data_IF_689165552285
#
_entry.id   IF_689165552285
#
_cell.length_a   1.000
_cell.length_b   1.000
_cell.length_c   1.000
_cell.angle_alpha   90.00
_cell.angle_beta   90.00
_cell.angle_gamma   90.00
#
_symmetry.space_group_name_H-M   'P 1'
#
loop_
_entity.id
_entity.type
_entity.pdbx_description
1 polymer ?
#
# COMPACT_ATOMS: atom_id res chain seq x y z
N UNK A 1 73.82 -32.38 31.24
CA UNK A 1 73.54 -31.34 30.30
C UNK A 1 72.25 -32.20 29.75
N UNK A 2 71.02 -32.02 29.69
CA UNK A 2 69.83 -32.29 29.37
C UNK A 2 69.20 -31.40 28.65
N UNK A 3 68.84 -31.13 27.74
CA UNK A 3 68.42 -30.64 26.35
C UNK A 3 66.57 -30.30 26.84
N UNK A 4 66.41 -29.00 27.32
CA UNK A 4 64.42 -29.04 27.06
C UNK A 4 64.46 -28.86 25.49
N UNK A 5 63.61 -29.59 24.95
CA UNK A 5 62.33 -29.68 24.48
C UNK A 5 61.02 -29.22 24.74
N UNK A 6 60.86 -27.88 24.58
CA UNK A 6 59.04 -27.91 24.85
C UNK A 6 58.19 -27.59 23.68
N UNK A 7 57.40 -28.64 23.52
CA UNK A 7 56.27 -28.52 22.17
C UNK A 7 55.31 -27.11 22.42
N UNK A 8 56.05 -26.21 21.61
CA UNK A 8 53.85 -25.54 21.81
C UNK A 8 52.99 -26.12 20.69
N UNK A 9 51.80 -26.39 21.43
CA UNK A 9 51.12 -27.33 21.23
C UNK A 9 49.97 -26.58 20.08
N UNK A 10 49.43 -25.86 19.38
CA UNK A 10 49.06 -24.85 18.82
C UNK A 10 47.88 -25.58 18.32
N UNK A 11 46.62 -25.28 19.50
CA UNK A 11 45.37 -25.68 19.51
C UNK A 11 44.21 -24.72 18.65
N UNK A 12 44.33 -25.38 17.44
CA UNK A 12 43.49 -24.87 16.57
C UNK A 12 41.85 -24.14 16.52
N UNK A 13 41.28 -23.61 17.68
CA UNK A 13 39.97 -23.60 17.63
C UNK A 13 39.25 -23.85 16.40
N UNK A 14 38.54 -24.80 15.87
CA UNK A 14 37.74 -25.11 14.76
C UNK A 14 36.05 -24.36 15.29
N UNK A 15 36.07 -23.16 15.16
CA UNK A 15 34.58 -22.29 15.43
C UNK A 15 34.13 -22.65 14.20
N UNK A 16 32.80 -24.28 14.74
CA UNK A 16 31.47 -24.62 14.15
C UNK A 16 30.67 -23.56 14.24
N UNK A 17 30.67 -23.05 12.86
CA UNK A 17 29.27 -22.15 12.23
C UNK A 17 27.69 -22.58 12.96
N UNK A 18 28.42 -21.00 14.60
CA UNK A 18 26.19 -21.54 14.96
C UNK A 18 25.57 -21.34 14.38
N UNK A 19 24.66 -22.61 13.75
CA UNK A 19 23.38 -23.18 13.09
C UNK A 19 22.85 -21.15 14.10
N UNK A 20 22.10 -20.36 13.02
CA UNK A 20 21.21 -19.66 13.17
C UNK A 20 19.98 -20.44 13.84
N UNK A 21 19.55 -20.06 14.85
CA UNK A 21 18.17 -20.80 15.36
C UNK A 21 16.95 -19.72 14.25
N UNK A 22 16.60 -20.54 13.46
CA UNK A 22 15.59 -19.60 12.69
C UNK A 22 14.40 -19.41 13.67
N UNK A 23 13.86 -18.01 13.97
CA UNK A 23 13.05 -17.56 14.72
C UNK A 23 11.23 -17.78 13.80
N UNK A 24 10.82 -18.64 14.31
CA UNK A 24 9.65 -18.51 13.94
C UNK A 24 8.52 -18.57 14.84
N UNK A 25 7.41 -17.66 14.91
CA UNK A 25 6.57 -17.37 15.85
C UNK A 25 4.96 -17.35 14.98
N UNK A 26 4.10 -17.47 16.23
CA UNK A 26 2.77 -17.49 15.01
C UNK A 26 1.82 -16.28 15.38
N UNK A 27 1.25 -15.73 14.44
CA UNK A 27 0.04 -14.28 14.89
C UNK A 27 -1.26 -15.18 14.58
N UNK A 28 -2.34 -14.67 15.32
CA UNK A 28 -3.79 -15.38 15.09
C UNK A 28 -4.24 -14.12 14.33
N UNK A 29 -5.05 -13.54 12.80
CA UNK A 29 -5.38 -12.53 12.89
C UNK A 29 -6.55 -12.22 11.81
N UNK A 30 -8.10 -11.75 12.46
CA UNK A 30 -9.34 -12.00 11.36
C UNK A 30 -9.45 -13.05 10.54
N UNK A 31 -9.59 -12.91 9.43
CA UNK A 31 -9.97 -14.28 8.18
C UNK A 31 -8.92 -14.94 8.36
N UNK A 32 -7.70 -14.78 8.04
CA UNK A 32 -6.40 -15.20 8.16
C UNK A 32 -6.36 -16.79 9.37
N UNK A 33 -6.63 -16.28 10.47
CA UNK A 33 -6.42 -17.25 11.64
C UNK A 33 -5.04 -16.91 12.13
N UNK A 34 -4.67 -18.19 12.04
CA UNK A 34 -3.15 -18.63 12.49
C UNK A 34 -2.28 -18.47 11.36
N UNK A 35 -1.40 -17.49 11.51
CA UNK A 35 -0.23 -17.19 10.65
C UNK A 35 0.80 -17.67 11.18
N UNK A 36 1.51 -18.24 10.17
CA UNK A 36 3.04 -18.61 10.84
C UNK A 36 4.41 -17.33 10.25
N UNK A 37 5.31 -16.78 11.23
CA UNK A 37 5.90 -15.60 10.93
C UNK A 37 7.38 -16.54 10.83
N UNK A 38 7.87 -15.83 10.03
CA UNK A 38 9.60 -16.50 9.76
C UNK A 38 10.19 -14.87 9.86
N UNK A 39 10.88 -14.88 10.86
CA UNK A 39 11.99 -13.59 10.93
C UNK A 39 13.17 -13.68 10.01
N UNK A 40 13.66 -12.48 9.77
CA UNK A 40 15.08 -12.62 9.20
C UNK A 40 15.84 -12.30 10.85
N UNK A 41 17.22 -13.12 10.60
CA UNK A 41 17.90 -12.89 11.20
C UNK A 41 18.60 -11.52 11.63
N UNK A 42 18.27 -10.07 11.09
CA UNK A 42 18.63 -8.73 11.72
C UNK A 42 17.32 -8.37 11.14
N UNK A 43 17.05 -6.59 10.62
CA UNK A 43 16.17 -6.38 10.77
C UNK A 43 15.29 -6.15 9.68
N UNK A 44 14.11 -6.38 9.43
CA UNK A 44 13.13 -6.49 8.32
C UNK A 44 13.93 -5.67 7.20
N UNK A 45 13.92 -6.03 5.95
CA UNK A 45 14.17 -5.36 4.90
C UNK A 45 12.98 -5.51 4.00
N UNK A 46 12.12 -6.27 4.41
CA UNK A 46 11.00 -6.24 3.38
C UNK A 46 10.08 -7.19 4.00
N UNK A 47 9.02 -7.50 3.34
CA UNK A 47 7.56 -8.13 4.30
C UNK A 47 7.61 -9.03 2.66
N UNK A 48 7.00 -10.10 3.41
CA UNK A 48 6.20 -10.94 2.16
C UNK A 48 4.90 -11.88 2.76
N UNK A 49 3.80 -11.88 2.07
CA UNK A 49 2.63 -12.51 2.55
C UNK A 49 2.72 -13.64 1.53
N UNK A 50 2.94 -14.72 2.36
CA UNK A 50 2.83 -15.81 1.12
C UNK A 50 1.47 -16.82 1.49
N UNK A 51 0.99 -16.75 0.47
CA UNK A 51 -0.43 -17.80 0.43
C UNK A 51 -0.05 -18.85 -0.08
N UNK A 52 -0.23 -20.35 0.99
CA UNK A 52 -0.12 -22.02 0.40
C UNK A 52 -0.81 -22.04 -0.84
N UNK A 53 -0.80 -23.64 -1.58
CA UNK A 53 -1.50 -24.22 -2.64
C UNK A 53 -2.85 -24.74 -1.52
N UNK A 54 -3.85 -25.27 -2.37
CA UNK A 54 -4.97 -26.08 -1.28
C UNK A 54 -4.55 -26.82 -0.36
N UNK A 55 -3.41 -27.54 -0.67
CA UNK A 55 -2.67 -28.68 0.59
C UNK A 55 -2.44 -27.90 2.26
N UNK A 56 -2.24 -26.49 1.66
CA UNK A 56 -2.48 -26.04 3.40
C UNK A 56 -0.95 -25.64 3.40
N UNK A 57 -0.77 -24.73 4.50
CA UNK A 57 1.06 -24.28 4.72
C UNK A 57 1.33 -25.70 5.63
N UNK A 58 2.40 -26.39 4.53
CA UNK A 58 2.83 -27.37 4.81
C UNK A 58 4.53 -27.34 3.78
N UNK A 59 5.01 -28.06 3.64
CA UNK A 59 5.98 -29.22 2.59
C UNK A 59 6.64 -27.59 1.77
N UNK A 60 6.71 -27.89 0.44
CA UNK A 60 7.26 -27.07 -0.20
C UNK A 60 7.15 -24.95 0.38
N UNK A 61 6.10 -24.86 0.60
CA UNK A 61 5.84 -23.42 1.22
C UNK A 61 6.89 -22.93 2.35
N UNK A 62 6.43 -23.96 2.94
CA UNK A 62 7.29 -23.50 4.48
C UNK A 62 8.95 -23.47 4.11
N UNK A 63 9.70 -23.91 3.04
CA UNK A 63 10.92 -23.93 2.50
C UNK A 63 11.30 -22.93 1.78
N UNK A 64 10.63 -22.50 1.16
CA UNK A 64 10.23 -21.23 0.52
C UNK A 64 10.16 -19.93 1.31
N UNK A 65 9.42 -20.16 2.76
CA UNK A 65 9.81 -19.25 3.34
C UNK A 65 10.61 -18.90 4.35
N UNK A 66 11.39 -20.22 4.48
CA UNK A 66 12.34 -20.17 4.95
C UNK A 66 13.66 -19.26 4.29
N UNK A 67 13.71 -20.06 2.96
CA UNK A 67 14.39 -18.81 1.88
C UNK A 67 14.21 -17.39 1.81
N UNK A 68 13.05 -17.26 1.62
CA UNK A 68 12.84 -15.51 1.52
C UNK A 68 13.38 -14.92 2.82
N UNK A 69 13.21 -15.62 4.43
CA UNK A 69 13.77 -14.86 5.45
C UNK A 69 15.04 -14.98 5.84
N UNK A 70 15.92 -15.87 4.63
CA UNK A 70 17.14 -15.64 4.72
C UNK A 70 17.58 -14.72 3.88
N UNK A 71 16.81 -14.20 3.03
CA UNK A 71 16.99 -12.99 1.91
C UNK A 71 16.85 -11.62 2.75
N UNK A 72 16.22 -11.72 4.24
CA UNK A 72 15.95 -10.22 5.04
C UNK A 72 14.48 -9.88 5.28
N UNK A 73 13.63 -10.74 4.54
CA UNK A 73 12.35 -10.89 4.60
C UNK A 73 11.61 -11.32 5.67
N UNK A 74 10.71 -10.15 6.73
CA UNK A 74 9.78 -11.00 7.72
C UNK A 74 8.61 -11.58 6.90
N UNK A 75 8.52 -13.22 6.90
CA UNK A 75 7.49 -13.49 6.23
C UNK A 75 6.57 -14.38 6.71
N UNK A 76 4.98 -13.78 6.17
CA UNK A 76 3.81 -14.24 6.61
C UNK A 76 2.86 -15.46 6.14
N UNK A 77 3.72 -16.45 6.57
CA UNK A 77 2.63 -17.74 6.31
C UNK A 77 1.17 -17.86 5.96
N UNK A 78 0.33 -17.98 4.94
CA UNK A 78 -0.83 -17.81 4.94
C UNK A 78 -1.25 -18.89 4.43
N UNK A 79 -2.28 -19.88 5.61
CA UNK A 79 -2.86 -21.07 4.93
C UNK A 79 -4.26 -20.50 4.13
N UNK A 80 -4.16 -20.87 3.03
CA UNK A 80 -4.89 -20.77 1.59
C UNK A 80 -6.67 -21.55 1.72
N UNK A 81 -6.49 -22.64 2.83
CA UNK A 81 -7.59 -23.45 3.21
C UNK A 81 -8.44 -22.48 4.05
N UNK A 82 -7.73 -22.14 5.37
CA UNK A 82 -8.33 -21.25 6.28
C UNK A 82 -9.15 -19.67 5.93
N UNK A 83 -8.41 -19.12 4.75
CA UNK A 83 -8.50 -17.95 4.44
C UNK A 83 -9.79 -18.24 3.17
N UNK A 84 -9.77 -19.55 2.30
CA UNK A 84 -10.97 -19.87 1.81
C UNK A 84 -11.90 -20.03 2.27
N UNK A 85 -12.17 -20.82 3.31
CA UNK A 85 -13.35 -20.86 4.23
C UNK A 85 -13.53 -19.50 4.52
N UNK A 86 -13.21 -18.41 5.09
CA UNK A 86 -13.55 -17.31 5.67
C UNK A 86 -14.68 -16.71 4.54
N UNK A 87 -13.87 -16.63 3.22
CA UNK A 87 -14.54 -16.17 1.87
C UNK A 87 -15.29 -16.58 1.82
N UNK A 88 -15.20 -18.10 2.01
CA UNK A 88 -16.67 -18.70 1.32
C UNK A 88 -18.34 -18.40 2.31
N UNK A 89 -17.97 -17.25 3.85
CA UNK A 89 -18.84 -17.19 4.32
C UNK A 89 -19.76 -15.86 4.28
N UNK A 90 -18.68 -15.19 3.04
CA UNK A 90 -18.90 -13.82 3.10
C UNK A 90 -20.24 -13.78 2.65
N UNK A 91 -20.98 -12.47 3.24
CA UNK A 91 -21.81 -12.09 2.70
C UNK A 91 -22.29 -11.56 1.51
N UNK A 92 -21.56 -10.29 1.03
CA UNK A 92 -21.04 -9.47 0.26
C UNK A 92 -21.05 -10.38 -1.51
N UNK A 93 -21.64 -9.43 -2.25
CA UNK A 93 -21.69 -9.69 -3.57
C UNK A 93 -20.12 -10.37 -4.02
N UNK A 94 -19.51 -9.86 -4.36
CA UNK A 94 -17.94 -10.11 -4.09
C UNK A 94 -16.97 -10.17 -3.32
N UNK A 95 -15.88 -10.26 -3.23
CA UNK A 95 -14.77 -11.02 -2.67
C UNK A 95 -13.49 -9.82 -2.65
N UNK A 96 -13.19 -8.85 -1.80
CA UNK A 96 -12.14 -8.14 -1.81
C UNK A 96 -10.78 -8.42 -1.35
N UNK A 97 -9.88 -9.44 -1.67
CA UNK A 97 -8.97 -9.92 -0.59
C UNK A 97 -8.06 -8.67 -0.86
N UNK A 98 -7.68 -7.60 -1.41
CA UNK A 98 -6.56 -6.45 -1.22
C UNK A 98 -6.66 -5.76 -0.17
N UNK A 99 -8.19 -5.37 0.38
CA UNK A 99 -8.07 -4.89 0.91
C UNK A 99 -7.65 -5.85 2.43
N UNK A 100 -8.14 -7.20 2.91
CA UNK A 100 -7.87 -8.16 3.59
C UNK A 100 -6.22 -8.11 3.73
N UNK A 101 -5.36 -8.48 2.96
CA UNK A 101 -4.22 -8.75 2.65
C UNK A 101 -3.07 -7.31 2.97
N UNK A 102 -3.98 -6.33 2.70
CA UNK A 102 -3.39 -4.63 2.74
C UNK A 102 -3.39 -4.58 4.48
N UNK A 103 -4.29 -5.10 5.41
CA UNK A 103 -4.73 -4.25 6.87
C UNK A 103 -4.19 -5.85 7.88
N UNK A 104 -4.08 -6.85 7.08
CA UNK A 104 -2.89 -8.06 7.60
C UNK A 104 -1.58 -7.64 8.01
N UNK A 105 -0.81 -6.67 6.67
CA UNK A 105 0.52 -6.60 6.44
C UNK A 105 0.58 -5.38 7.40
N UNK A 106 -0.29 -4.05 7.50
CA UNK A 106 -0.19 -3.13 8.25
C UNK A 106 0.19 -3.51 9.81
N UNK A 107 -0.94 -4.36 10.00
CA UNK A 107 -1.18 -4.96 11.72
C UNK A 107 -0.22 -5.78 11.82
N UNK A 108 0.41 -6.49 11.16
CA UNK A 108 1.50 -7.56 11.80
C UNK A 108 2.72 -6.76 11.86
N UNK A 109 2.68 -5.44 10.63
CA UNK A 109 4.29 -4.54 11.17
C UNK A 109 4.26 -4.18 12.27
N UNK A 110 3.29 -3.49 12.55
CA UNK A 110 3.00 -2.57 14.24
C UNK A 110 3.43 -3.23 14.92
N UNK A 111 2.55 -4.74 15.14
CA UNK A 111 2.55 -5.54 15.81
C UNK A 111 4.26 -5.93 16.40
N UNK A 112 4.86 -6.18 15.39
CA UNK A 112 6.68 -6.51 15.26
C UNK A 112 7.14 -5.14 15.20
N UNK A 113 6.77 -3.73 15.48
CA UNK A 113 7.01 -2.53 15.31
C UNK A 113 8.42 -2.22 14.90
N UNK A 114 7.95 -2.42 13.66
CA UNK A 114 9.00 -2.20 12.11
C UNK A 114 9.06 -0.78 12.55
N UNK A 115 10.06 -0.28 12.07
CA UNK A 115 10.66 1.40 12.09
C UNK A 115 9.80 2.09 10.65
N UNK A 116 9.86 1.52 9.85
CA UNK A 116 8.61 1.73 8.07
C UNK A 116 8.16 0.66 8.10
N UNK A 117 6.70 1.17 7.61
CA UNK A 117 6.02 0.12 6.72
C UNK A 117 6.76 -0.25 5.31
N UNK A 118 6.98 -1.46 5.42
CA UNK A 118 7.34 -2.18 3.99
C UNK A 118 5.76 -2.54 3.01
N UNK A 119 6.14 -1.99 1.80
CA UNK A 119 5.15 -2.67 1.15
C UNK A 119 5.20 -4.11 0.81
N UNK A 120 4.58 -4.55 1.17
CA UNK A 120 4.74 -6.23 1.07
C UNK A 120 4.64 -6.82 -0.41
N UNK A 121 5.71 -7.65 -0.31
CA UNK A 121 5.46 -8.52 -1.67
C UNK A 121 4.43 -9.66 -1.49
N UNK A 122 3.58 -9.94 -2.49
CA UNK A 122 2.73 -10.99 -2.16
C UNK A 122 3.41 -12.10 -2.66
N UNK A 123 3.51 -12.92 -2.24
CA UNK A 123 3.63 -14.85 -2.88
C UNK A 123 2.36 -15.73 -2.64
N UNK A 124 2.75 -16.68 -4.09
CA UNK A 124 1.87 -17.95 -3.72
C UNK A 124 1.93 -18.55 -4.46
N UNK A 125 1.43 -20.49 -4.35
CA UNK A 125 1.71 -21.61 -4.79
C UNK A 125 0.03 -21.98 -5.09
N UNK A 126 0.51 -22.79 -6.35
CA UNK A 126 -0.89 -22.71 -6.88
C UNK A 126 -2.35 -21.98 -6.67
N UNK A 127 -3.27 -22.78 -5.99
CA UNK A 127 -4.13 -22.03 -5.80
C UNK A 127 -4.03 -20.49 -5.36
N UNK A 128 -3.03 -20.53 -4.03
CA UNK A 128 -2.37 -19.39 -3.60
C UNK A 128 -1.86 -18.44 -4.80
N UNK A 129 -1.42 -18.71 -5.64
CA UNK A 129 -0.77 -17.97 -6.94
C UNK A 129 -1.61 -17.46 -7.73
N UNK A 130 -2.98 -18.12 -7.90
CA UNK A 130 -3.97 -17.13 -8.65
C UNK A 130 -4.51 -16.30 -7.97
N UNK A 131 -4.82 -17.10 -6.17
CA UNK A 131 -5.16 -15.65 -5.31
C UNK A 131 -4.33 -14.90 -5.47
N UNK A 132 -3.29 -14.73 -5.34
CA UNK A 132 -2.45 -13.05 -4.92
C UNK A 132 -2.31 -12.31 -6.86
N UNK A 133 -2.74 -13.47 -7.79
CA UNK A 133 -2.54 -12.65 -8.28
C UNK A 133 -3.96 -11.51 -8.78
N UNK A 134 -5.11 -12.24 -8.95
CA UNK A 134 -6.61 -11.78 -8.44
C UNK A 134 -6.72 -10.04 -7.48
N UNK A 135 -5.61 -10.73 -6.27
CA UNK A 135 -4.83 -9.82 -5.26
C UNK A 135 -4.53 -8.25 -5.50
N UNK A 136 -3.86 -8.80 -6.38
CA UNK A 136 -2.61 -7.77 -7.10
C UNK A 136 -3.38 -7.10 -8.00
N UNK A 137 -4.24 -7.73 -9.08
CA UNK A 137 -4.98 -6.42 -10.09
C UNK A 137 -6.17 -6.09 -9.21
N UNK A 138 -6.88 -6.55 -8.45
CA UNK A 138 -8.19 -6.13 -7.80
C UNK A 138 -7.19 -4.91 -7.20
N UNK A 139 -5.85 -4.40 -6.58
CA UNK A 139 -5.71 -3.41 -5.38
C UNK A 139 -5.16 -2.30 -6.12
N UNK A 140 -5.47 -1.17 -5.20
CA UNK A 140 -5.04 0.49 -6.30
C UNK A 140 -3.21 0.25 -5.96
N UNK A 141 -3.36 1.18 -7.15
CA UNK A 141 -1.80 1.27 -7.26
C UNK A 141 -0.83 1.46 -6.17
N UNK A 142 0.03 1.41 -6.09
CA UNK A 142 1.40 1.43 -4.87
C UNK A 142 0.56 0.26 -3.66
N UNK A 143 -0.58 -0.37 -3.46
CA UNK A 143 -0.69 -1.54 -2.38
C UNK A 143 0.59 -2.25 -1.85
N UNK A 144 0.75 -2.75 -3.26
CA UNK A 144 1.63 -4.22 -3.19
C UNK A 144 3.16 -3.91 -3.67
N UNK A 145 4.00 -4.23 -3.36
CA UNK A 145 5.47 -3.91 -3.89
C UNK A 145 5.46 -4.70 -5.54
N UNK A 146 4.47 -6.15 -5.72
CA UNK A 146 4.78 -6.72 -6.13
C UNK A 146 4.13 -7.82 -6.14
N UNK A 147 4.40 -8.75 -7.26
CA UNK A 147 3.89 -10.85 -6.79
C UNK A 147 4.35 -11.72 -7.10
N UNK A 148 5.02 -12.85 -6.87
CA UNK A 148 5.43 -13.90 -7.27
C UNK A 148 4.67 -15.03 -6.84
N UNK A 149 4.47 -15.65 -8.19
CA UNK A 149 3.45 -16.77 -8.32
C UNK A 149 3.92 -17.98 -8.82
N UNK A 150 4.07 -19.17 -7.96
CA UNK A 150 4.53 -20.51 -8.27
C UNK A 150 3.86 -21.45 -8.81
N UNK A 151 3.79 -22.37 -9.79
CA UNK A 151 3.09 -23.31 -10.46
C UNK A 151 1.48 -22.30 -10.79
N UNK A 152 1.26 -21.11 -11.68
CA UNK A 152 0.51 -20.28 -11.63
C UNK A 152 -0.26 -21.06 -12.87
N UNK A 153 -1.98 -21.21 -12.62
CA UNK A 153 -2.94 -21.68 -13.23
C UNK A 153 -4.37 -20.61 -13.17
N UNK A 154 -4.60 -19.67 -14.03
CA UNK A 154 -5.53 -18.96 -14.07
C UNK A 154 -7.14 -19.03 -13.11
N UNK A 155 -7.21 -20.06 -13.10
CA UNK A 155 -8.57 -21.02 -13.01
C UNK A 155 -8.52 -21.00 -11.34
N UNK A 156 -9.71 -20.42 -10.75
CA UNK A 156 -9.71 -20.16 -8.87
C UNK A 156 -11.10 -20.84 -8.55
N UNK A 157 -10.89 -21.66 -7.30
CA UNK A 157 -12.32 -22.29 -6.70
C UNK A 157 -12.98 -21.41 -5.84
N UNK A 158 -13.42 -20.55 -6.02
CA UNK A 158 -14.14 -19.44 -5.01
C UNK A 158 -15.47 -19.56 -5.30
N UNK A 159 -16.48 -19.48 -3.91
CA UNK A 159 -17.89 -19.81 -3.88
C UNK A 159 -18.51 -18.17 -4.96
N UNK A 160 -17.74 -17.36 -4.61
CA UNK A 160 -18.34 -16.03 -4.91
C UNK A 160 -16.83 -14.93 -5.69
N UNK A 161 -17.48 -14.35 -6.77
CA UNK A 161 -16.21 -13.79 -7.74
C UNK A 161 -15.07 -13.03 -7.11
N UNK A 162 -14.05 -12.71 -7.67
CA UNK A 162 -13.23 -11.66 -6.74
C UNK A 162 -13.90 -10.25 -7.19
N UNK A 163 -14.31 -9.68 -6.73
CA UNK A 163 -13.96 -7.65 -7.15
C UNK A 163 -13.94 -7.45 -8.34
N UNK A 164 -14.17 -6.21 -8.92
CA UNK A 164 -13.92 -6.18 -10.02
C UNK A 164 -12.37 -4.73 -9.71
N UNK A 165 -12.14 -4.60 -8.49
CA UNK A 165 -11.11 -3.39 -8.05
C UNK A 165 -10.77 -2.80 -9.29
N UNK A 166 -9.10 -2.61 -8.98
CA UNK A 166 -8.43 -1.70 -9.99
C UNK A 166 -8.68 -2.17 -11.47
N UNK A 167 -9.60 -2.81 -12.11
CA UNK A 167 -9.91 -3.53 -13.40
C UNK A 167 -9.72 -5.47 -13.65
N UNK A 168 -10.02 -6.08 -12.34
CA UNK A 168 -10.02 -7.09 -12.49
C UNK A 168 -11.19 -7.96 -13.07
N UNK A 169 -10.94 -8.71 -13.93
CA UNK A 169 -12.27 -9.44 -14.88
C UNK A 169 -12.04 -10.75 -15.07
N UNK A 170 -12.79 -11.60 -14.69
CA UNK A 170 -13.23 -12.85 -15.16
C UNK A 170 -14.66 -13.15 -15.50
N UNK A 171 -14.78 -14.59 -15.71
CA UNK A 171 -15.92 -15.29 -16.31
C UNK A 171 -15.80 -16.50 -15.32
N UNK A 172 -17.37 -16.88 -15.57
CA UNK A 172 -17.37 -18.09 -14.62
C UNK A 172 -17.44 -19.59 -15.44
N UNK A 173 -16.58 -20.10 -14.77
CA UNK A 173 -16.20 -21.63 -15.01
C UNK A 173 -17.60 -22.44 -14.47
N UNK A 174 -17.50 -22.41 -13.57
CA UNK A 174 -18.91 -23.05 -12.69
C UNK A 174 -19.25 -22.24 -11.61
N UNK A 175 -21.10 -21.84 -11.88
CA UNK A 175 -21.82 -20.87 -11.01
C UNK A 175 -21.65 -21.08 -9.30
N UNK A 176 -21.12 -20.26 -9.15
CA UNK A 176 -21.09 -20.21 -7.10
C UNK A 176 -19.75 -21.85 -6.37
N UNK A 177 -19.02 -22.07 -7.67
CA UNK A 177 -17.38 -22.45 -7.70
C UNK A 177 -16.52 -22.42 -7.82
N UNK A 178 -16.25 -21.93 -9.40
CA UNK A 178 -15.21 -21.51 -9.86
C UNK A 178 -15.04 -20.24 -11.27
N UNK A 179 -13.95 -19.50 -11.13
CA UNK A 179 -13.81 -18.11 -12.23
C UNK A 179 -12.23 -18.94 -12.75
N UNK A 180 -12.80 -18.15 -13.76
CA UNK A 180 -11.47 -18.11 -14.59
C UNK A 180 -10.76 -16.90 -14.61
N UNK A 181 -9.72 -16.21 -14.27
CA UNK A 181 -9.22 -14.79 -14.00
C UNK A 181 -9.04 -14.17 -15.59
N UNK A 182 -8.94 -13.06 -16.01
CA UNK A 182 -8.71 -12.70 -16.95
C UNK A 182 -7.41 -12.36 -16.99
N UNK A 183 -6.61 -11.97 -18.37
CA UNK A 183 -5.62 -11.02 -18.60
C UNK A 183 -5.74 -9.76 -18.14
N UNK A 184 -5.02 -8.89 -18.03
CA UNK A 184 -4.88 -7.41 -17.51
C UNK A 184 -4.01 -6.64 -18.43
N UNK A 185 -4.39 -5.07 -18.51
CA UNK A 185 -3.16 -4.49 -19.07
C UNK A 185 -3.26 -3.21 -17.71
N UNK A 186 -4.20 -3.52 -16.83
CA UNK A 186 -4.03 -2.26 -15.55
C UNK A 186 -2.58 -2.56 -14.30
N UNK A 187 -2.12 -3.82 -14.27
CA UNK A 187 -1.53 -3.82 -13.54
C UNK A 187 -0.58 -2.90 -12.72
N UNK A 188 0.08 -2.43 -12.19
CA UNK A 188 0.55 -1.00 -11.33
C UNK A 188 2.00 -1.60 -10.79
N UNK A 189 1.98 -2.98 -10.74
CA UNK A 189 3.47 -3.25 -9.95
C UNK A 189 3.87 -4.96 -10.40
N UNK A 190 5.06 -5.33 -10.48
CA UNK A 190 5.68 -6.28 -11.31
C UNK A 190 5.23 -7.74 -10.56
N UNK A 191 4.70 -8.34 -11.92
CA UNK A 191 3.67 -9.92 -11.61
C UNK A 191 5.02 -10.92 -11.82
N UNK A 192 5.67 -11.54 -11.11
CA UNK A 192 6.82 -12.66 -11.57
C UNK A 192 6.17 -14.18 -11.71
N UNK A 193 6.36 -14.64 -12.76
CA UNK A 193 5.69 -16.15 -12.65
C UNK A 193 6.60 -16.85 -12.36
N UNK A 194 6.77 -18.12 -11.73
CA UNK A 194 8.05 -19.24 -11.69
C UNK A 194 6.90 -20.16 -11.89
N UNK A 195 7.21 -21.22 -13.12
CA UNK A 195 6.59 -22.35 -13.55
C UNK A 195 7.43 -23.38 -14.14
N UNK A 196 7.11 -24.64 -13.61
CA UNK A 196 7.76 -25.57 -13.89
C UNK A 196 7.78 -26.29 -15.53
N UNK A 197 8.03 -26.52 -16.53
CA UNK A 197 7.63 -27.13 -17.74
C UNK A 197 7.22 -28.04 -17.43
N UNK A 198 8.01 -29.08 -16.52
CA UNK A 198 7.31 -30.32 -15.71
C UNK A 198 5.92 -30.31 -15.25
N UNK A 199 5.08 -29.38 -14.71
CA UNK A 199 4.05 -28.96 -13.90
C UNK A 199 2.61 -29.79 -15.31
N UNK A 200 2.31 -30.50 -14.82
CA UNK A 200 1.29 -31.08 -15.61
C UNK A 200 -0.25 -30.70 -15.14
N UNK A 201 -0.20 -29.76 -13.96
CA UNK A 201 -1.86 -29.03 -13.34
C UNK A 201 -1.39 -28.16 -13.71
N UNK A 202 -0.21 -27.16 -13.79
CA UNK A 202 -0.19 -26.49 -14.39
C UNK A 202 0.84 -25.96 -15.42
N UNK A 203 0.36 -25.95 -16.94
CA UNK A 203 1.21 -26.39 -17.89
C UNK A 203 1.94 -24.76 -18.14
N UNK A 204 3.09 -24.83 -18.13
CA UNK A 204 3.93 -23.80 -18.41
C UNK A 204 3.67 -23.24 -19.72
N UNK A 205 2.98 -23.78 -21.04
CA UNK A 205 3.00 -23.15 -21.93
C UNK A 205 1.30 -22.16 -21.80
N UNK A 206 0.52 -22.61 -21.11
CA UNK A 206 -1.31 -21.99 -20.27
C UNK A 206 -0.10 -20.78 -20.29
N UNK A 207 0.30 -20.91 -18.76
CA UNK A 207 0.86 -19.73 -18.09
C UNK A 207 1.97 -18.84 -19.38
N UNK A 208 2.41 -18.76 -19.93
CA UNK A 208 3.07 -18.28 -21.22
C UNK A 208 2.05 -17.84 -22.09
N UNK A 209 1.08 -18.47 -22.55
CA UNK A 209 -0.38 -17.95 -23.44
C UNK A 209 -1.18 -16.60 -22.61
N UNK A 210 -1.27 -17.01 -21.23
CA UNK A 210 -2.00 -15.89 -20.69
C UNK A 210 -1.16 -14.92 -20.47
N UNK A 211 0.28 -14.89 -20.09
CA UNK A 211 0.92 -13.71 -19.93
C UNK A 211 1.27 -12.87 -20.82
N UNK A 212 1.27 -13.25 -21.83
CA UNK A 212 1.75 -12.63 -23.34
C UNK A 212 1.40 -11.27 -23.44
N UNK A 213 1.59 -10.22 -23.44
CA UNK A 213 1.61 -9.01 -23.53
C UNK A 213 1.07 -8.03 -22.61
N UNK A 214 1.23 -8.68 -21.50
CA UNK A 214 0.87 -7.99 -20.31
C UNK A 214 1.73 -7.53 -20.06
N UNK A 215 1.85 -6.18 -18.96
CA UNK A 215 2.58 -5.12 -18.88
C UNK A 215 3.32 -5.74 -17.41
N UNK A 216 4.51 -5.33 -17.14
CA UNK A 216 5.16 -5.88 -16.11
C UNK A 216 4.73 -7.11 -15.64
N UNK A 217 4.87 -8.15 -16.24
CA UNK A 217 5.00 -9.33 -16.40
C UNK A 217 6.03 -9.95 -16.71
N UNK A 218 7.00 -11.17 -15.89
CA UNK A 218 7.77 -11.90 -16.05
C UNK A 218 7.15 -13.62 -16.31
N UNK A 219 7.88 -14.41 -16.89
CA UNK A 219 7.78 -15.88 -16.92
C UNK A 219 9.04 -16.30 -16.79
N UNK A 220 9.36 -16.89 -15.68
CA UNK A 220 10.94 -17.78 -15.31
C UNK A 220 10.39 -19.24 -15.67
N UNK A 221 11.08 -19.84 -16.81
CA UNK A 221 11.27 -21.21 -16.87
C UNK A 221 11.81 -21.86 -15.49
N UNK A 222 10.93 -23.18 -15.27
CA UNK A 222 12.00 -24.07 -14.18
C UNK A 222 12.13 -25.40 -15.12
N UNK A 223 13.20 -25.88 -15.44
CA UNK A 223 13.03 -27.12 -16.55
C UNK A 223 12.98 -28.52 -15.80
N UNK A 224 13.37 -28.66 -14.65
CA UNK A 224 13.47 -29.71 -14.06
C UNK A 224 12.36 -29.80 -12.56
N UNK A 225 11.54 -28.66 -12.71
CA UNK A 225 10.36 -28.66 -11.36
C UNK A 225 8.63 -28.98 -12.60
N UNK A 226 8.40 -30.16 -11.59
CA UNK A 226 6.74 -29.86 -11.56
C UNK A 226 6.11 -29.58 -10.19
N UNK A 227 5.26 -29.59 -10.01
CA UNK A 227 3.66 -29.07 -9.55
C UNK A 227 4.17 -28.88 -8.42
N UNK A 228 4.70 -30.01 -7.57
CA UNK A 228 5.08 -30.20 -6.06
C UNK A 228 6.69 -29.40 -5.65
N UNK A 229 7.43 -28.94 -6.54
CA UNK A 229 8.51 -27.96 -6.24
C UNK A 229 9.63 -28.86 -5.10
N UNK A 230 9.77 -30.34 -5.48
CA UNK A 230 10.07 -30.84 -4.55
C UNK A 230 11.65 -31.01 -4.19
N UNK A 231 12.40 -30.53 -5.09
CA UNK A 231 13.83 -29.92 -5.36
C UNK A 231 14.36 -29.05 -5.08
N UNK A 232 14.32 -28.31 -3.98
CA UNK A 232 15.00 -27.37 -4.04
C UNK A 232 15.81 -26.24 -4.42
N UNK A 233 17.05 -27.26 -4.97
CA UNK A 233 18.02 -26.67 -6.11
C UNK A 233 17.29 -26.19 -7.33
N UNK A 234 16.36 -26.60 -8.00
CA UNK A 234 15.90 -26.74 -8.88
C UNK A 234 14.87 -25.28 -9.04
N UNK A 235 14.68 -24.68 -8.02
CA UNK A 235 14.13 -23.44 -8.34
C UNK A 235 14.17 -22.24 -7.42
N UNK A 236 14.97 -22.52 -5.92
CA UNK A 236 15.70 -21.55 -5.70
C UNK A 236 16.69 -20.48 -5.80
N UNK A 237 17.47 -20.47 -6.77
CA UNK A 237 17.88 -19.55 -7.09
C UNK A 237 17.29 -18.42 -8.30
N UNK A 238 16.16 -18.77 -8.75
CA UNK A 238 15.32 -18.68 -9.97
C UNK A 238 14.33 -17.80 -9.07
N UNK A 239 13.81 -18.29 -7.27
CA UNK A 239 12.98 -17.37 -6.72
C UNK A 239 13.56 -16.63 -6.03
N UNK A 240 15.15 -16.05 -6.00
CA UNK A 240 15.83 -15.32 -5.00
C UNK A 240 15.88 -14.07 -6.02
N UNK A 241 15.78 -14.40 -7.15
CA UNK A 241 16.14 -13.94 -8.30
C UNK A 241 14.84 -12.84 -8.66
N UNK A 242 13.75 -13.45 -8.45
CA UNK A 242 12.79 -12.93 -8.63
C UNK A 242 12.18 -12.38 -7.54
N UNK A 243 12.34 -12.62 -6.34
CA UNK A 243 11.89 -11.67 -5.20
C UNK A 243 13.10 -10.13 -5.32
N UNK A 244 14.36 -10.32 -5.68
CA UNK A 244 15.17 -9.03 -5.66
C UNK A 244 14.83 -8.27 -6.62
N UNK A 245 14.65 -8.95 -8.58
CA UNK A 245 13.76 -7.84 -8.91
C UNK A 245 12.91 -6.88 -8.58
N UNK A 246 12.00 -7.74 -7.83
CA UNK A 246 10.53 -7.13 -7.16
C UNK A 246 11.19 -5.85 -6.21
N UNK A 247 12.10 -5.82 -5.62
CA UNK A 247 12.28 -5.55 -4.27
C UNK A 247 13.47 -3.95 -5.12
N UNK A 248 13.84 -4.52 -6.02
CA UNK A 248 14.80 -3.35 -7.27
C UNK A 248 13.71 -2.57 -8.10
N UNK A 249 12.34 -2.89 -8.88
CA UNK A 249 11.63 -2.09 -9.32
C UNK A 249 11.12 -1.16 -8.76
N UNK A 250 10.93 0.24 -9.21
CA UNK A 250 10.50 1.03 -8.72
C UNK A 250 8.36 0.75 -8.46
N UNK A 251 8.18 1.77 -7.51
CA UNK A 251 7.04 1.45 -7.38
C UNK A 251 5.95 2.62 -8.04
N UNK A 252 4.85 2.63 -8.11
CA UNK A 252 3.82 3.23 -8.73
C UNK A 252 3.89 4.40 -8.57
N UNK A 253 4.07 5.34 -7.31
CA UNK A 253 4.54 6.49 -6.91
C UNK A 253 5.79 6.81 -6.90
N UNK A 254 6.93 5.94 -7.34
CA UNK A 254 8.20 6.51 -7.47
C UNK A 254 8.21 6.71 -9.12
N UNK A 255 7.66 6.24 -9.94
CA UNK A 255 7.49 5.67 -11.70
C UNK A 255 6.89 7.15 -11.72
N UNK A 256 5.58 7.64 -11.53
CA UNK A 256 5.07 8.86 -11.36
C UNK A 256 5.66 10.00 -10.75
N UNK A 257 6.68 10.09 -9.64
CA UNK A 257 7.39 11.18 -9.51
C UNK A 257 8.83 10.88 -10.14
N UNK A 258 9.22 10.28 -10.96
CA UNK A 258 9.86 10.60 -12.12
C UNK A 258 9.69 10.91 -13.19
N UNK A 259 8.25 10.50 -14.00
CA UNK A 259 7.49 11.31 -14.70
C UNK A 259 7.64 12.50 -14.30
N UNK A 260 6.66 13.37 -13.51
CA UNK A 260 6.82 14.77 -12.71
C UNK A 260 7.88 15.42 -12.83
N UNK A 261 8.88 14.59 -12.34
CA UNK A 261 9.84 15.57 -12.47
C UNK A 261 11.04 15.55 -13.48
N UNK A 262 10.73 14.79 -14.41
CA UNK A 262 11.06 15.02 -15.82
C UNK A 262 10.72 16.22 -16.66
N UNK A 263 8.57 16.57 -16.10
CA UNK A 263 8.18 17.60 -16.39
C UNK A 263 8.11 18.95 -15.49
N UNK A 264 8.87 18.58 -14.53
CA UNK A 264 9.35 20.02 -13.82
C UNK A 264 10.40 21.06 -14.29
N UNK A 265 10.12 22.20 -14.25
CA UNK A 265 11.48 22.93 -14.54
C UNK A 265 13.13 22.55 -14.01
N UNK A 266 13.69 22.82 -14.47
CA UNK A 266 15.30 22.05 -14.03
C UNK A 266 15.79 22.78 -12.72
N UNK A 267 15.06 23.85 -11.89
CA UNK A 267 15.42 24.78 -11.46
C UNK A 267 15.13 24.73 -9.61
N UNK A 268 13.97 23.72 -9.74
CA UNK A 268 13.40 23.61 -8.09
C UNK A 268 14.17 22.86 -7.52
N UNK A 269 14.47 23.82 -6.32
CA UNK A 269 15.56 23.12 -5.10
C UNK A 269 14.39 22.12 -3.76
N UNK A 270 15.31 21.18 -4.06
CA UNK A 270 14.38 20.11 -2.86
C UNK A 270 14.34 20.23 -1.65
N UNK A 271 12.95 20.28 -1.38
CA UNK A 271 13.14 20.93 0.64
C UNK A 271 14.07 19.40 1.31
N UNK A 272 14.33 20.09 2.30
CA UNK A 272 16.00 19.12 3.11
C UNK A 272 15.31 18.36 4.17
N UNK A 273 13.80 18.71 4.37
CA UNK A 273 13.38 18.33 5.42
C UNK A 273 12.55 16.80 5.62
N UNK A 274 12.81 16.02 6.76
CA UNK A 274 12.43 14.26 6.29
C UNK A 274 10.62 14.25 6.46
N UNK A 275 10.01 15.09 5.50
CA UNK A 275 8.89 14.45 4.57
C UNK A 275 9.11 13.49 3.71
N UNK A 276 8.01 12.52 3.31
CA UNK A 276 7.70 11.83 2.21
C UNK A 276 6.87 12.79 1.32
N UNK A 277 7.34 14.03 0.63
CA UNK A 277 6.90 14.36 -0.04
C UNK A 277 6.65 14.19 -1.72
N UNK A 278 5.47 14.24 -2.39
CA UNK A 278 5.41 14.58 -4.08
C UNK A 278 4.90 15.22 -4.20
N UNK A 279 5.82 15.95 -5.10
CA UNK A 279 5.34 17.20 -6.25
C UNK A 279 4.51 16.74 -7.24
N UNK A 280 3.68 17.48 -7.81
CA UNK A 280 3.18 17.39 -9.34
C UNK A 280 3.18 18.89 -9.58
N UNK A 281 4.04 19.10 -10.55
CA UNK A 281 3.91 20.73 -11.40
C UNK A 281 2.23 21.18 -11.91
N UNK A 282 1.67 22.16 -11.98
CA UNK A 282 0.78 22.24 -12.77
C UNK A 282 1.25 22.24 -14.22
N UNK A 283 0.74 21.88 -15.06
CA UNK A 283 0.48 21.81 -16.58
C UNK A 283 0.73 22.90 -17.23
N UNK A 284 0.38 23.68 -16.42
CA UNK A 284 0.62 25.18 -17.74
C UNK A 284 0.78 26.40 -16.41
N UNK A 285 1.64 27.51 -16.73
CA UNK A 285 2.31 28.47 -15.80
C UNK A 285 0.60 28.77 -15.09
N UNK A 286 0.28 29.22 -14.33
CA UNK A 286 -1.29 29.49 -13.32
C UNK A 286 -0.62 30.61 -12.21
N UNK A 287 -1.51 31.54 -12.02
CA UNK A 287 -1.85 32.51 -10.68
C UNK A 287 -2.55 31.48 -9.78
N UNK A 288 -3.15 30.21 -10.20
CA UNK A 288 -4.00 29.91 -9.13
C UNK A 288 -2.91 29.26 -7.85
N UNK A 289 -3.89 28.90 -6.93
CA UNK A 289 -2.94 28.18 -5.63
C UNK A 289 -2.28 26.71 -5.74
N UNK A 290 -1.36 26.81 -5.06
CA UNK A 290 -0.57 25.48 -5.00
C UNK A 290 -1.57 24.79 -3.66
N UNK A 291 -1.75 23.05 -4.00
CA UNK A 291 -2.83 22.59 -3.29
C UNK A 291 -1.74 21.09 -2.33
N UNK A 292 -1.93 21.80 -1.03
CA UNK A 292 -1.18 20.85 -0.13
C UNK A 292 -1.85 19.99 0.34
N UNK A 293 -1.74 18.40 0.13
CA UNK A 293 -2.40 17.23 -0.37
C UNK A 293 -1.66 16.39 0.60
N UNK A 294 -2.96 15.79 1.53
CA UNK A 294 -2.29 14.69 3.07
C UNK A 294 -3.17 13.43 2.11
N UNK A 295 -2.54 12.11 2.12
CA UNK A 295 -3.13 10.83 1.38
C UNK A 295 -4.00 10.31 2.53
N UNK A 296 -4.69 9.10 2.34
CA UNK A 296 -5.46 8.71 3.27
C UNK A 296 -4.36 7.59 3.78
N UNK A 297 -4.90 6.75 5.10
CA UNK A 297 -3.65 5.86 5.55
C UNK A 297 -3.13 4.99 4.77
N UNK A 298 -3.86 4.50 4.06
CA UNK A 298 -2.73 3.60 2.52
C UNK A 298 -1.71 4.48 1.74
N UNK A 299 -1.70 5.12 2.39
CA UNK A 299 -0.29 5.97 1.64
C UNK A 299 -0.85 6.92 0.59
N UNK A 300 0.42 7.47 0.08
CA UNK A 300 0.26 8.06 -1.41
C UNK A 300 -0.25 7.07 -2.32
N UNK A 301 -1.48 6.80 -2.91
CA UNK A 301 -1.94 5.68 -4.09
C UNK A 301 -2.17 6.07 -5.27
N UNK A 302 -2.70 5.56 -6.23
CA UNK A 302 -3.09 5.69 -7.11
C UNK A 302 -4.70 6.69 -7.44
N UNK A 303 -4.93 6.87 -5.84
CA UNK A 303 -6.40 7.71 -5.98
C UNK A 303 -5.65 9.08 -6.08
N UNK A 304 -4.79 8.94 -5.05
CA UNK A 304 -4.01 10.76 -4.76
C UNK A 304 -3.35 11.23 -6.08
N UNK A 305 -2.49 10.27 -6.29
CA UNK A 305 -1.64 10.40 -7.84
C UNK A 305 -2.67 10.81 -9.17
N UNK A 306 -4.26 10.24 -8.75
CA UNK A 306 -4.71 10.59 -9.99
C UNK A 306 -5.58 12.25 -10.02
N UNK A 307 -5.98 12.23 -8.47
CA UNK A 307 -6.42 13.01 -7.71
C UNK A 307 -5.61 14.63 -8.55
N UNK A 308 -4.31 14.58 -8.11
CA UNK A 308 -3.75 15.52 -7.98
C UNK A 308 -3.18 15.92 -9.80
N UNK A 309 -2.91 14.93 -10.08
CA UNK A 309 -3.06 14.83 -12.06
C UNK A 309 -4.38 15.93 -12.30
N UNK A 310 -5.07 15.66 -12.04
CA UNK A 310 -6.30 15.99 -12.84
C UNK A 310 -6.59 17.62 -11.98
N UNK A 311 -5.48 18.22 -10.96
CA UNK A 311 -5.30 19.50 -9.95
C UNK A 311 -4.82 20.03 -10.92
N UNK A 312 -3.59 19.26 -10.94
CA UNK A 312 -2.34 19.95 -12.14
C UNK A 312 -2.90 20.32 -13.51
N UNK A 313 -3.78 19.57 -14.13
CA UNK A 313 -4.17 19.66 -15.31
C UNK A 313 -5.18 20.73 -15.34
N UNK A 314 -5.58 21.19 -14.40
CA UNK A 314 -6.45 22.30 -13.94
C UNK A 314 -5.37 23.72 -13.06
N UNK A 315 -3.98 23.71 -13.61
CA UNK A 315 -3.29 24.48 -13.31
C UNK A 315 -2.94 24.80 -11.51
N UNK A 316 -3.33 23.65 -11.03
CA UNK A 316 -3.08 23.70 -9.49
C UNK A 316 -2.13 23.07 -9.20
N UNK A 317 -1.00 23.33 -8.60
CA UNK A 317 0.13 22.44 -8.42
C UNK A 317 0.30 21.94 -7.51
N UNK A 318 0.44 20.65 -7.00
CA UNK A 318 0.49 19.68 -5.89
C UNK A 318 1.34 18.96 -5.43
N UNK A 319 1.35 19.74 -4.04
CA UNK A 319 2.17 19.22 -2.97
C UNK A 319 1.87 17.94 -2.11
N UNK A 320 2.20 16.85 -2.48
CA UNK A 320 1.38 16.05 -1.77
C UNK A 320 2.40 15.14 -0.18
N UNK A 321 1.72 14.65 0.74
CA UNK A 321 2.29 14.05 1.86
C UNK A 321 1.77 12.60 1.75
N UNK A 322 2.76 11.46 1.60
CA UNK A 322 2.13 10.30 2.29
C UNK A 322 2.20 10.17 3.52
N UNK A 323 1.00 9.90 3.65
CA UNK A 323 0.71 9.89 5.60
C UNK A 323 0.74 8.51 5.66
N UNK A 324 0.12 7.56 5.33
CA UNK A 324 1.26 6.22 5.57
C UNK A 324 2.68 5.90 6.24
N UNK A 325 3.42 6.47 5.49
CA UNK A 325 5.00 6.99 5.51
C UNK A 325 5.08 7.95 6.89
N UNK A 326 4.66 9.23 6.69
CA UNK A 326 4.82 10.27 8.15
C UNK A 326 4.22 9.95 8.93
N UNK A 327 2.97 9.39 9.25
CA UNK A 327 1.91 9.05 10.36
C UNK A 327 2.22 7.18 10.61
N UNK A 328 3.46 6.59 10.00
CA UNK A 328 3.63 5.42 10.74
C UNK A 328 4.15 5.43 12.28
N UNK A 329 4.79 6.22 12.30
CA UNK A 329 4.82 6.41 13.97
C UNK A 329 3.73 7.46 14.42
N UNK A 330 3.60 7.45 15.94
CA UNK A 330 2.82 8.80 16.57
C UNK A 330 3.03 10.04 16.45
N UNK A 331 2.63 10.86 16.09
CA UNK A 331 2.93 12.55 15.66
C UNK A 331 1.53 13.52 16.85
N UNK A 332 1.91 14.49 16.77
CA UNK A 332 1.54 15.74 17.68
C UNK A 332 0.45 16.41 16.76
N UNK A 333 -0.46 17.01 16.59
CA UNK A 333 -0.95 18.43 15.91
C UNK A 333 0.17 19.37 15.94
N UNK A 334 0.77 19.91 16.98
CA UNK A 334 1.56 20.89 16.90
C UNK A 334 2.54 20.37 16.00
N UNK A 335 3.29 19.47 16.21
CA UNK A 335 4.92 18.96 15.25
C UNK A 335 4.91 18.71 13.89
N UNK A 336 3.52 17.88 13.40
CA UNK A 336 3.08 17.91 12.46
C UNK A 336 2.69 18.95 11.73
N UNK A 337 1.91 20.24 11.89
CA UNK A 337 1.88 21.44 11.49
C UNK A 337 2.98 22.06 11.74
N UNK A 338 3.77 21.99 12.68
CA UNK A 338 5.42 22.75 12.11
C UNK A 338 6.05 22.38 11.20
N UNK A 339 6.35 20.76 10.55
CA UNK A 339 6.96 20.61 9.77
C UNK A 339 5.95 20.69 7.80
N UNK A 340 4.60 20.23 8.33
CA UNK A 340 4.08 20.65 7.36
C UNK A 340 4.64 22.34 6.96
N UNK A 341 4.43 23.22 7.61
CA UNK A 341 4.47 24.57 7.58
C UNK A 341 6.00 24.83 6.81
N UNK A 342 6.68 24.35 7.15
CA UNK A 342 7.67 24.77 6.47
C UNK A 342 7.92 24.08 5.36
N UNK A 343 7.68 23.13 4.76
CA UNK A 343 7.56 22.13 3.17
C UNK A 343 6.25 23.07 2.45
N UNK A 344 5.36 23.59 2.95
CA UNK A 344 4.25 24.50 2.15
C UNK A 344 4.97 25.69 2.29
N UNK A 345 5.41 26.26 3.13
CA UNK A 345 6.12 28.07 2.72
C UNK A 345 7.37 27.54 1.70
N UNK A 346 8.14 26.16 1.82
CA UNK A 346 8.95 26.30 1.07
C UNK A 346 8.91 26.04 -0.90
N UNK A 347 8.13 25.01 -1.09
CA UNK A 347 7.29 24.87 -2.17
C UNK A 347 6.62 26.09 -2.59
N UNK A 348 6.23 26.83 -1.88
CA UNK A 348 5.09 28.34 -2.17
C UNK A 348 6.14 29.37 -2.77
N UNK A 349 7.46 29.52 -2.30
CA UNK A 349 8.11 30.21 -2.64
C UNK A 349 8.68 29.44 -4.22
N UNK A 350 9.42 28.40 -4.23
CA UNK A 350 9.98 27.71 -5.03
C UNK A 350 8.91 27.68 -6.42
N UNK A 351 7.64 27.35 -6.02
CA UNK A 351 7.00 27.60 -7.23
C UNK A 351 6.36 29.29 -7.67
N UNK A 352 6.40 30.06 -6.95
CA UNK A 352 6.57 31.53 -7.15
C UNK A 352 4.51 31.06 -6.58
N UNK A 353 4.28 30.68 -6.09
CA UNK A 353 2.83 30.78 -5.70
C UNK A 353 2.57 31.95 -4.62
N UNK A 354 1.49 32.67 -4.59
CA UNK A 354 1.12 34.10 -3.00
C UNK A 354 0.15 33.10 -2.44
N UNK A 355 -0.18 32.07 -2.87
CA UNK A 355 -1.39 31.47 -1.57
C UNK A 355 -1.24 29.99 -1.96
N UNK A 356 -2.35 29.56 -1.38
CA UNK A 356 -1.96 27.91 -1.23
C UNK A 356 -3.60 27.42 -0.48
N UNK A 357 -3.88 26.11 -0.86
CA UNK A 357 -5.22 24.77 -0.62
C UNK A 357 -4.22 23.98 0.58
N UNK A 358 -4.80 23.49 1.48
CA UNK A 358 -5.17 22.62 2.12
C UNK A 358 -5.87 21.83 1.89
N UNK A 359 -5.60 20.34 1.94
CA UNK A 359 -6.24 19.66 1.66
C UNK A 359 -6.17 18.03 1.93
N UNK A 360 -7.23 17.16 2.20
CA UNK A 360 -6.72 16.03 2.81
C UNK A 360 -7.73 15.01 2.29
N UNK A 361 -7.17 13.75 2.30
CA UNK A 361 -8.71 12.32 1.62
C UNK A 361 -8.35 11.37 3.33
N UNK A 362 -9.38 10.85 3.32
CA UNK A 362 -10.17 10.12 4.85
C UNK A 362 -9.02 10.49 5.65
N UNK A 363 -8.06 9.73 6.05
CA UNK A 363 -7.59 9.95 7.22
C UNK A 363 -6.64 11.52 7.06
N UNK A 364 -6.37 11.53 6.11
CA UNK A 364 -5.32 13.11 5.96
C UNK A 364 -6.77 14.04 5.59
N UNK A 365 -7.63 14.00 5.05
CA UNK A 365 -9.38 14.79 5.49
C UNK A 365 -9.12 15.09 6.53
N UNK A 366 -9.06 14.11 7.88
CA UNK A 366 -8.99 14.47 9.01
C UNK A 366 -8.30 15.11 9.89
N UNK A 367 -6.63 15.46 9.41
CA UNK A 367 -5.88 16.00 10.08
C UNK A 367 -5.44 17.55 9.41
N UNK A 368 -6.11 18.02 8.31
CA UNK A 368 -6.03 18.91 7.86
C UNK A 368 -6.20 19.97 8.02
N UNK A 369 -7.73 19.82 9.30
CA UNK A 369 -8.36 20.91 10.13
C UNK A 369 -7.51 21.71 11.31
N UNK A 370 -6.47 20.81 11.71
CA UNK A 370 -5.78 20.97 13.27
C UNK A 370 -4.44 21.71 12.38
N UNK A 371 -3.74 21.37 11.14
CA UNK A 371 -2.76 21.75 10.49
C UNK A 371 -3.54 23.54 10.22
N UNK A 372 -4.12 23.55 9.18
CA UNK A 372 -5.15 25.28 9.25
C UNK A 372 -4.80 26.04 10.26
N UNK A 373 -5.02 25.71 11.85
CA UNK A 373 -5.36 26.33 13.13
C UNK A 373 -4.04 26.74 13.45
N UNK A 374 -3.15 25.61 12.95
CA UNK A 374 -1.87 26.01 13.98
C UNK A 374 -0.65 26.73 12.82
N UNK A 375 -1.07 27.10 11.66
CA UNK A 375 0.02 27.95 10.54
C UNK A 375 -0.24 29.14 11.54
N UNK A 376 1.22 29.58 11.36
CA UNK A 376 1.48 31.38 11.65
C UNK A 376 0.68 32.04 10.81
N UNK A 377 0.26 33.54 11.05
CA UNK A 377 -0.51 34.47 10.83
C UNK A 377 -0.19 34.69 9.42
N UNK A 378 0.98 35.22 8.70
CA UNK A 378 1.49 34.85 7.42
C UNK A 378 0.90 33.66 6.46
N UNK A 379 1.18 32.63 6.85
CA UNK A 379 0.45 31.15 6.21
C UNK A 379 -0.84 31.21 6.40
N UNK A 380 -1.82 32.17 7.62
CA UNK A 380 -2.98 31.97 7.51
C UNK A 380 -3.46 33.02 6.84
N UNK A 381 -3.10 34.35 6.17
CA UNK A 381 -3.62 35.34 5.44
C UNK A 381 -3.24 34.28 3.84
N UNK A 382 -2.18 33.20 3.28
CA UNK A 382 -1.97 33.03 2.23
C UNK A 382 -2.63 31.88 2.04
N UNK A 383 -3.75 30.91 2.97
CA UNK A 383 -4.50 29.81 2.81
C UNK A 383 -5.80 30.72 2.46
N UNK A 384 -6.40 29.80 1.45
CA UNK A 384 -7.81 30.11 0.63
C UNK A 384 -8.42 29.03 0.72
N UNK A 385 -8.57 28.37 1.50
CA UNK A 385 -9.38 26.76 1.48
C UNK A 385 -9.00 25.64 2.41
N UNK A 386 -9.67 24.86 2.68
CA UNK A 386 -9.71 23.65 3.81
C UNK A 386 -10.34 22.77 2.90
N UNK A 387 -10.06 21.75 2.47
CA UNK A 387 -10.84 20.90 1.56
C UNK A 387 -10.86 19.52 2.62
N UNK A 388 -11.63 18.85 2.85
CA UNK A 388 -12.08 18.01 3.40
C UNK A 388 -12.36 16.28 2.48
N UNK A 389 -11.54 16.08 1.63
CA UNK A 389 -12.72 14.70 0.95
C UNK A 389 -13.07 13.41 1.82
N UNK A 390 -14.03 13.20 2.31
CA UNK A 390 -14.41 12.10 3.30
C UNK A 390 -13.49 11.68 4.67
N UNK A 391 -13.93 13.18 5.03
CA UNK A 391 -13.01 12.90 6.80
C UNK A 391 -13.84 12.48 7.58
N UNK A 392 -13.29 11.63 9.04
CA UNK A 392 -14.13 11.36 9.87
C UNK A 392 -14.58 12.27 11.03
N UNK A 393 -15.05 11.86 11.90
CA UNK A 393 -15.36 12.72 12.64
C UNK A 393 -14.45 13.01 14.10
N UNK A 394 -13.35 12.15 14.10
CA UNK A 394 -12.42 11.79 14.64
C UNK A 394 -10.88 11.96 14.15
N UNK A 395 -10.16 12.12 14.74
CA UNK A 395 -8.42 12.10 13.73
C UNK A 395 -7.84 11.57 15.09
N UNK A 396 -6.91 10.49 14.31
CA UNK A 396 -5.27 10.64 14.69
C UNK A 396 -4.52 10.82 14.60
N UNK A 397 -3.01 10.83 15.12
CA UNK A 397 -1.92 11.17 14.62
C UNK A 397 -1.02 10.22 14.12
N UNK A 398 -1.19 9.10 14.66
CA UNK A 398 -1.60 7.97 14.36
C UNK A 398 -1.68 6.88 13.45
N UNK A 399 -1.33 5.98 12.47
CA UNK A 399 -2.11 5.21 11.66
C UNK A 399 -2.55 3.58 12.64
N UNK A 400 -3.41 3.81 13.13
CA UNK A 400 -4.10 2.04 14.06
C UNK A 400 -4.78 1.27 13.27
N UNK A 401 -4.58 0.21 13.30
CA UNK A 401 -5.84 -0.22 12.03
C UNK A 401 -6.57 -1.42 13.42
N UNK A 402 -6.15 -1.03 14.37
CA UNK A 402 -7.01 -1.87 15.67
C UNK A 402 -8.30 -1.50 16.06
N UNK A 403 -8.47 0.16 15.40
CA UNK A 403 -9.83 0.81 16.04
C UNK A 403 -10.53 0.29 14.52
N UNK A 404 -10.23 -0.17 13.95
CA UNK A 404 -11.36 -0.75 12.52
C UNK A 404 -12.49 -1.51 12.57
N UNK A 405 -11.49 -2.50 13.60
CA UNK A 405 -12.45 -3.84 14.38
C UNK A 405 -12.82 -3.61 15.85
N UNK A 406 -12.50 -2.88 16.34
CA UNK A 406 -13.39 -2.17 17.54
C UNK A 406 -14.25 -1.38 17.41
N UNK A 407 -15.20 -1.74 17.47
CA UNK A 407 -16.78 -0.33 17.96
C UNK A 407 -16.43 -0.26 19.49
N UNK A 408 -15.03 -0.07 19.92
CA UNK A 408 -15.00 0.12 21.26
C UNK A 408 -13.85 0.45 21.59
N UNK A 409 -13.17 1.90 21.89
CA UNK A 409 -12.11 1.84 23.18
C UNK A 409 -10.63 2.10 22.98
N UNK A 410 -10.58 2.74 21.81
CA UNK A 410 -9.18 4.07 22.07
C UNK A 410 -10.01 5.49 22.45
N UNK A 411 -9.73 6.28 23.46
CA UNK A 411 -9.92 7.78 23.79
C UNK A 411 -9.46 8.49 22.74
N UNK A 412 -10.49 8.62 21.57
CA UNK A 412 -10.64 9.31 20.53
C UNK A 412 -10.05 10.78 20.70
N UNK A 413 -8.88 11.13 20.40
CA UNK A 413 -7.94 12.27 21.02
C UNK A 413 -8.29 13.63 20.50
N UNK A 414 -8.56 13.82 19.27
CA UNK A 414 -9.13 14.90 18.32
C UNK A 414 -10.10 14.42 17.79
N UNK A 415 -11.12 15.93 17.95
CA UNK A 415 -12.33 16.17 17.70
C UNK A 415 -12.34 16.99 16.22
N UNK A 416 -12.62 16.51 14.99
CA UNK A 416 -12.30 16.76 13.83
C UNK A 416 -13.32 18.02 13.56
N UNK A 417 -14.57 17.54 14.16
CA UNK A 417 -15.67 18.76 13.99
C UNK A 417 -15.89 19.81 14.35
N UNK A 418 -14.99 20.10 15.52
CA UNK A 418 -14.47 20.88 16.58
C UNK A 418 -13.60 21.42 16.22
N UNK A 419 -12.62 21.41 15.74
CA UNK A 419 -11.60 21.89 15.18
C UNK A 419 -11.39 22.74 14.06
N UNK A 420 -12.49 22.12 12.20
CA UNK A 420 -12.91 22.71 11.79
C UNK A 420 -13.49 24.03 11.81
N UNK A 421 -14.77 23.70 13.05
CA UNK A 421 -15.62 25.34 13.12
C UNK A 421 -14.23 26.05 13.58
N UNK A 422 -13.18 25.84 14.32
CA UNK A 422 -12.08 26.71 14.34
C UNK A 422 -11.47 27.66 13.21
N UNK A 423 -11.82 27.26 12.44
CA UNK A 423 -11.21 27.60 10.87
C UNK A 423 -11.66 29.06 10.89
N UNK A 424 -11.51 29.83 10.92
CA UNK A 424 -12.20 31.83 10.16
C UNK A 424 -11.19 32.17 9.42
N UNK A 425 -10.25 32.13 8.89
CA UNK A 425 -9.33 32.94 7.57
C UNK A 425 -9.53 32.15 6.36
N UNK A 426 -10.06 30.95 6.72
CA UNK A 426 -10.15 30.59 5.01
C UNK A 426 -11.71 29.86 4.71
N UNK A 427 -11.82 29.44 3.48
CA UNK A 427 -12.86 28.76 3.30
C UNK A 427 -12.82 27.47 3.79
N UNK A 428 -13.93 26.89 3.79
CA UNK A 428 -13.65 24.98 5.33
C UNK A 428 -14.81 24.17 3.94
N UNK A 429 -14.60 23.15 3.24
CA UNK A 429 -15.63 22.36 2.83
C UNK A 429 -15.33 21.11 3.07
N UNK A 430 -16.11 20.10 3.65
CA UNK A 430 -16.48 18.68 3.47
C UNK A 430 -17.01 18.20 2.66
N UNK A 431 -16.43 17.10 1.34
CA UNK A 431 -16.75 16.42 0.27
C UNK A 431 -16.86 14.87 1.06
N UNK A 432 -18.38 14.69 0.52
CA UNK A 432 -18.59 12.80 0.91
C UNK A 432 -19.15 12.42 -0.43
N UNK A 433 -18.69 11.10 -0.58
CA UNK A 433 -20.16 10.39 -2.07
C UNK A 433 -20.69 10.00 -1.50
N UNK A 434 -22.15 9.77 -2.54
CA UNK A 434 -23.23 9.46 -2.73
C UNK A 434 -23.28 8.25 -1.32
N UNK A 435 -22.42 7.67 -1.81
CA UNK A 435 -22.66 5.77 -1.27
C UNK A 435 -21.57 5.93 -0.22
N UNK A 436 -21.04 6.93 0.53
CA UNK A 436 -20.31 6.37 1.77
C UNK A 436 -21.53 6.31 3.11
N UNK A 437 -22.74 6.47 3.01
CA UNK A 437 -23.85 6.02 3.99
C UNK A 437 -24.18 7.92 4.49
N UNK A 438 -25.24 7.81 5.21
CA UNK A 438 -25.70 9.18 5.74
C UNK A 438 -24.60 9.70 6.75
N UNK A 439 -24.51 8.44 7.77
CA UNK A 439 -24.02 8.49 9.18
C UNK A 439 -23.02 9.77 9.60
N UNK A 440 -21.77 9.52 9.47
CA UNK A 440 -20.78 10.50 9.08
C UNK A 440 -21.32 11.85 8.60
N UNK A 441 -21.66 12.53 7.23
CA UNK A 441 -22.30 13.01 6.44
C UNK A 441 -23.21 13.96 7.62
N UNK A 442 -23.84 13.37 8.13
CA UNK A 442 -25.32 13.93 8.63
C UNK A 442 -24.78 14.68 9.62
N UNK A 443 -23.49 13.88 10.20
CA UNK A 443 -23.00 14.97 11.73
C UNK A 443 -21.91 16.08 11.12
N UNK A 444 -21.53 16.14 10.16
CA UNK A 444 -21.15 17.40 9.81
C UNK A 444 -22.23 18.29 9.43
N UNK A 445 -23.05 17.93 8.54
CA UNK A 445 -24.18 18.89 8.62
C UNK A 445 -25.19 19.60 9.53
N UNK A 446 -25.21 18.58 10.48
CA UNK A 446 -26.20 19.10 12.06
C UNK A 446 -24.94 20.15 12.82
N UNK A 447 -23.74 20.03 12.69
CA UNK A 447 -23.51 20.92 13.25
C UNK A 447 -22.85 21.96 12.61
N UNK A 448 -23.55 22.30 11.34
CA UNK A 448 -23.82 23.65 10.23
C UNK A 448 -22.18 23.79 9.90
N UNK A 449 -21.24 23.14 9.40
CA UNK A 449 -20.05 22.83 8.20
C UNK A 449 -20.87 22.86 6.70
N UNK A 450 -19.85 23.40 6.09
CA UNK A 450 -20.56 22.97 4.77
C UNK A 450 -19.73 22.10 3.85
N UNK A 451 -21.21 21.44 3.33
CA UNK A 451 -21.22 19.93 2.77
C UNK A 451 -20.99 20.02 1.31
N UNK A 452 -20.40 19.44 0.66
CA UNK A 452 -20.62 19.12 -0.59
C UNK A 452 -20.41 17.59 -0.82
N UNK A 453 -21.56 17.10 -1.49
CA UNK A 453 -22.05 15.47 -2.40
C UNK A 453 -21.20 15.41 -3.69
N UNK A 454 -20.84 14.50 -4.12
CA UNK A 454 -19.92 13.80 -5.37
C UNK A 454 -20.88 12.69 -5.57
N UNK A 455 -21.20 12.24 -6.67
CA UNK A 455 -21.47 10.74 -6.91
C UNK A 455 -20.23 10.07 -6.71
N UNK A 456 -20.57 9.04 -6.07
CA UNK A 456 -19.75 7.52 -5.82
C UNK A 456 -19.46 6.99 -4.46
N UNK A 457 -18.81 5.86 -4.48
CA UNK A 457 -17.79 5.16 -3.15
C UNK A 457 -17.32 6.38 -2.60
N UNK A 458 -16.56 5.93 -0.97
CA UNK A 458 -15.41 6.62 -0.92
C UNK A 458 -14.41 7.01 -1.80
N UNK A 459 -13.77 6.12 -2.49
CA UNK A 459 -12.99 6.50 -3.76
C UNK A 459 -14.13 8.10 -4.91
N UNK A 460 -14.90 7.71 -4.66
CA UNK A 460 -16.11 8.97 -5.39
C UNK A 460 -15.71 8.51 -7.21
N UNK A 461 -15.76 7.04 -6.98
CA UNK A 461 -15.52 6.16 -8.67
C UNK A 461 -15.13 6.30 -8.99
N UNK A 462 -13.45 7.47 -8.74
CA UNK A 462 -12.68 8.01 -9.73
C UNK A 462 -13.36 9.32 -10.57
N UNK A 463 -13.99 9.68 -10.49
CA UNK A 463 -14.49 10.97 -11.02
C UNK A 463 -13.55 12.43 -10.18
N UNK A 464 -12.49 12.11 -10.70
CA UNK A 464 -11.12 13.17 -10.00
C UNK A 464 -11.40 14.19 -11.26
N UNK A 465 -11.90 14.30 -12.23
CA UNK A 465 -12.65 15.61 -12.94
C UNK A 465 -13.55 16.32 -11.85
N UNK A 466 -14.39 16.09 -11.55
CA UNK A 466 -15.44 16.45 -10.92
C UNK A 466 -15.01 17.20 -9.26
N UNK A 467 -13.79 16.35 -8.60
CA UNK A 467 -13.51 16.76 -7.25
C UNK A 467 -12.38 17.85 -7.87
N UNK A 468 -11.75 17.35 -8.80
CA UNK A 468 -10.83 19.18 -9.16
C UNK A 468 -11.73 20.46 -9.71
N UNK A 469 -12.49 20.19 -10.27
CA UNK A 469 -13.66 21.10 -10.34
C UNK A 469 -13.93 21.92 -9.07
N UNK A 470 -14.81 21.10 -8.03
CA UNK A 470 -15.08 21.92 -6.57
C UNK A 470 -14.15 22.43 -6.13
N UNK A 471 -12.54 22.08 -6.18
CA UNK A 471 -11.46 22.48 -5.55
C UNK A 471 -11.02 24.16 -6.46
N UNK A 472 -11.31 24.35 -7.51
CA UNK A 472 -11.32 24.98 -8.38
C UNK A 472 -12.27 26.35 -7.90
N UNK A 473 -13.81 25.93 -7.66
CA UNK A 473 -14.59 26.64 -7.13
C UNK A 473 -14.36 27.32 -5.97
N UNK A 474 -13.78 26.70 -5.12
CA UNK A 474 -13.30 27.55 -3.89
C UNK A 474 -12.29 28.89 -3.63
N UNK A 475 -11.75 29.26 -4.72
CA UNK A 475 -10.72 29.76 -5.08
C UNK A 475 -10.57 31.15 -6.28
N UNK A 476 -12.06 30.51 -6.89
CA UNK A 476 -12.44 31.29 -8.26
C UNK A 476 -13.52 32.23 -7.70
N UNK A 477 -13.73 32.80 -6.56
CA UNK A 477 -14.43 33.52 -6.30
C UNK A 477 -13.49 34.44 -5.72
#
# INVERSE_FOLDING_TARGET
>A
MKLFTTISLLLILFRAPAFSNEVIDHVSYGKFGKITVYHPENTPTSVVLFVSGDGGWKDAVVLMAKNMAAEGALVLGIDARHYGYYLSKASAACLYPAADFEELSLSVQKKYKLINYHKPVLMGYSYGAVLIYGTLVQAPPDTFRGAIALGFSPDINLKKPLCRGNGLTLHVLKKGFSYYLESTKSLTAPFIVLNGEKDLTCPFDASAAFLKGMPMTELIPLPKVGHGFLNQADWQPELKTAFQKILAAPTFSEQKSMEHKAMADKQLKPYTGNLPLILIPAAKKSSLPMVFMISGDGGWTGFDQSLAEALAAKGLAVLGLDAQKYFWNAKTPENSSLEIAKAVQHYKEELGKESFILAGYSFGASIVPFVANRLSAELKDDLKAVISLSPDVTADFEIHLIDLLNFGSSKNKYDVIAEIKKIKTADQVSIFGTGEGNSIKNKFIKNGLKVLTIAGDHHFNKDYATIATAFLKQVSE
#
